data_IF_324408201275
#
_entry.id   IF_324408201275
#
_cell.length_a   1.000
_cell.length_b   1.000
_cell.length_c   1.000
_cell.angle_alpha   90.00
_cell.angle_beta   90.00
_cell.angle_gamma   90.00
#
_symmetry.space_group_name_H-M   'P 1'
#
loop_
_entity.id
_entity.type
_entity.pdbx_description
1 polymer ?
#
# COMPACT_ATOMS: atom_id res chain seq x y z
N UNK A 1 6.52 1.32 28.79
CA UNK A 1 5.74 2.57 27.44
C UNK A 1 5.83 1.48 26.23
N UNK A 2 4.93 1.28 26.00
CA UNK A 2 5.20 0.64 24.91
C UNK A 2 5.85 2.09 23.36
N UNK A 3 6.64 2.35 22.64
CA UNK A 3 6.71 2.80 21.59
C UNK A 3 5.66 2.79 20.81
N UNK A 4 5.10 3.92 20.16
CA UNK A 4 4.31 4.26 19.12
C UNK A 4 5.21 3.66 18.15
N UNK A 5 4.40 2.64 17.51
CA UNK A 5 4.98 1.90 16.22
C UNK A 5 4.35 3.02 14.50
N UNK A 6 5.16 3.55 13.76
CA UNK A 6 5.03 4.09 13.01
C UNK A 6 6.05 3.42 11.47
N UNK A 7 5.54 4.01 10.29
CA UNK A 7 5.47 3.46 9.25
C UNK A 7 5.08 1.66 8.82
N UNK A 8 6.36 0.78 8.49
CA UNK A 8 6.34 -0.45 8.29
C UNK A 8 5.37 -1.12 9.50
N UNK A 9 5.84 -0.84 10.33
CA UNK A 9 5.82 -1.74 11.91
C UNK A 9 3.85 -1.14 12.34
N UNK A 10 3.22 -0.21 12.15
CA UNK A 10 1.78 0.17 11.54
C UNK A 10 1.03 -1.47 11.20
N UNK A 11 1.76 -1.71 10.37
CA UNK A 11 1.16 -2.50 9.58
C UNK A 11 1.02 -4.06 9.63
N UNK A 12 2.47 -3.79 9.63
CA UNK A 12 2.98 -5.85 9.66
C UNK A 12 4.13 -5.88 10.38
N UNK A 13 4.24 -6.80 11.46
CA UNK A 13 5.79 -7.69 12.29
C UNK A 13 6.90 -7.11 11.03
N UNK A 14 6.49 -8.08 9.75
CA UNK A 14 7.67 -8.44 9.04
C UNK A 14 7.25 -7.84 7.71
N UNK A 15 8.92 -7.11 6.85
CA UNK A 15 8.67 -6.60 5.91
C UNK A 15 9.41 -7.63 4.32
N UNK A 16 8.90 -8.13 3.44
CA UNK A 16 9.40 -8.77 2.57
C UNK A 16 9.59 -7.41 1.32
N UNK A 17 11.00 -7.54 0.95
CA UNK A 17 11.44 -6.93 -0.37
C UNK A 17 12.73 -7.99 -0.78
N UNK A 18 12.55 -8.03 -2.22
CA UNK A 18 12.87 -8.76 -3.34
C UNK A 18 13.55 -7.98 -4.81
N UNK A 19 13.44 -6.54 -4.41
CA UNK A 19 14.02 -5.50 -5.40
C UNK A 19 14.23 -4.45 -4.21
N UNK A 20 15.16 -3.25 -5.19
CA UNK A 20 15.42 -2.50 -4.59
C UNK A 20 15.15 -1.49 -6.21
N UNK A 21 14.76 -0.23 -5.78
CA UNK A 21 14.07 0.59 -7.14
C UNK A 21 12.71 0.22 -7.70
N UNK A 22 12.32 1.12 -8.03
CA UNK A 22 10.52 1.28 -8.45
C UNK A 22 10.26 2.09 -9.85
N UNK A 23 9.75 1.84 -11.01
CA UNK A 23 9.38 2.37 -11.61
C UNK A 23 8.05 3.40 -11.66
N UNK A 24 7.51 3.32 -10.28
CA UNK A 24 6.49 3.97 -10.74
C UNK A 24 6.83 5.82 -10.41
N UNK A 25 8.17 6.26 -10.44
CA UNK A 25 8.44 7.50 -10.50
C UNK A 25 7.64 8.75 -9.23
N UNK A 26 7.47 7.81 -8.30
CA UNK A 26 6.67 8.63 -7.20
C UNK A 26 7.42 9.68 -6.41
N UNK A 27 7.23 11.04 -6.27
CA UNK A 27 7.84 12.23 -5.68
C UNK A 27 7.66 12.51 -4.26
N UNK A 28 7.03 11.38 -3.48
CA UNK A 28 7.08 11.48 -2.64
C UNK A 28 7.78 9.45 -1.76
N UNK A 29 8.08 9.43 -2.72
CA UNK A 29 8.35 8.06 -2.49
C UNK A 29 9.52 7.57 -1.56
N UNK A 30 8.99 7.19 -0.03
CA UNK A 30 9.80 6.76 1.03
C UNK A 30 11.08 5.88 0.98
N UNK A 31 10.93 4.70 -0.31
CA UNK A 31 11.81 4.07 -0.60
C UNK A 31 12.70 4.34 -1.80
N UNK A 32 12.96 5.18 -2.63
CA UNK A 32 13.62 6.15 -3.28
C UNK A 32 14.50 7.09 -1.96
N UNK A 33 14.47 7.53 -0.97
CA UNK A 33 14.74 8.46 -0.11
C UNK A 33 15.53 7.83 0.81
N UNK A 34 15.05 6.51 1.29
CA UNK A 34 15.95 5.58 2.42
C UNK A 34 17.20 4.62 1.25
N UNK A 35 17.32 4.58 -0.16
CA UNK A 35 18.08 3.96 -0.77
C UNK A 35 18.89 4.95 -0.95
N UNK A 36 18.78 5.95 -1.58
CA UNK A 36 19.44 7.70 -1.31
C UNK A 36 20.30 7.71 -0.37
N UNK A 37 20.03 7.46 0.83
CA UNK A 37 20.56 7.94 2.04
C UNK A 37 21.48 6.68 2.35
N UNK A 38 20.84 5.62 2.15
CA UNK A 38 21.78 4.04 2.54
C UNK A 38 22.85 3.19 1.86
N UNK A 39 22.04 3.61 0.34
CA UNK A 39 22.78 2.89 -0.68
C UNK A 39 23.27 4.07 -2.10
N UNK A 40 23.68 4.64 -1.42
CA UNK A 40 23.78 6.14 -2.62
C UNK A 40 23.66 5.70 -4.28
N UNK A 41 24.42 4.29 -4.16
CA UNK A 41 24.92 4.04 -5.53
C UNK A 41 23.69 3.09 -5.97
N UNK A 42 22.97 2.95 -5.52
CA UNK A 42 21.87 1.98 -6.46
C UNK A 42 20.99 2.99 -7.18
N UNK A 43 21.24 2.53 -8.69
CA UNK A 43 20.02 3.20 -9.44
C UNK A 43 18.49 2.60 -9.61
N UNK A 44 17.64 3.63 -8.40
CA UNK A 44 16.44 3.79 -7.87
C UNK A 44 15.72 3.60 -9.32
N UNK A 45 16.31 4.15 -10.47
CA UNK A 45 14.91 3.87 -11.54
C UNK A 45 14.87 2.74 -12.65
N UNK A 46 16.44 2.11 -12.34
CA UNK A 46 16.94 0.93 -12.92
C UNK A 46 16.60 -0.24 -11.95
N UNK A 47 15.87 -1.04 -11.46
CA UNK A 47 15.17 -1.69 -11.02
C UNK A 47 15.77 -2.68 -10.79
N UNK A 48 16.98 -3.39 -9.16
CA UNK A 48 17.33 -4.93 -9.39
C UNK A 48 16.67 -5.99 -8.26
N UNK A 49 17.03 -7.27 -8.92
CA UNK A 49 16.14 -8.32 -8.08
C UNK A 49 17.35 -7.94 -6.78
N UNK A 50 17.10 -8.10 -5.74
CA UNK A 50 17.63 -8.15 -4.42
C UNK A 50 17.16 -8.87 -3.36
N UNK A 51 17.24 -10.50 -3.08
CA UNK A 51 16.91 -10.70 -2.01
C UNK A 51 17.72 -11.25 -0.59
N UNK A 52 17.17 -10.28 0.52
CA UNK A 52 18.13 -10.67 1.29
C UNK A 52 18.24 -11.65 2.17
N UNK A 53 18.90 -12.46 3.06
CA UNK A 53 18.83 -13.82 3.63
C UNK A 53 17.52 -13.83 4.84
N UNK A 54 17.17 -12.01 5.15
CA UNK A 54 16.04 -12.17 6.32
C UNK A 54 15.30 -12.36 5.61
N UNK A 55 14.82 -12.06 4.07
CA UNK A 55 13.37 -12.09 3.42
C UNK A 55 13.38 -13.57 2.93
N UNK A 56 14.60 -14.40 2.87
CA UNK A 56 14.40 -15.53 1.94
C UNK A 56 14.26 -16.63 3.21
N UNK A 57 14.52 -16.34 4.83
CA UNK A 57 13.84 -16.85 6.00
C UNK A 57 12.74 -16.99 5.70
N UNK A 58 11.72 -16.10 5.30
CA UNK A 58 10.43 -15.79 5.32
C UNK A 58 9.81 -16.73 4.65
N UNK A 59 10.69 -17.23 3.41
CA UNK A 59 10.06 -18.09 2.09
C UNK A 59 10.05 -19.67 3.08
N UNK A 60 10.83 -19.89 4.32
CA UNK A 60 10.46 -21.20 4.29
C UNK A 60 9.68 -21.33 5.35
N UNK A 61 9.41 -20.99 6.34
CA UNK A 61 8.34 -21.06 7.20
C UNK A 61 7.45 -20.25 7.35
N UNK A 62 6.03 -20.65 8.32
CA UNK A 62 4.98 -19.85 9.18
C UNK A 62 5.89 -19.03 10.14
N UNK A 63 5.65 -17.35 10.03
CA UNK A 63 5.89 -16.73 11.01
C UNK A 63 4.41 -16.01 12.32
N UNK A 64 4.96 -15.65 12.79
CA UNK A 64 3.83 -15.27 13.81
C UNK A 64 3.71 -13.73 13.52
N UNK A 65 2.87 -12.80 13.37
CA UNK A 65 2.35 -11.89 12.69
C UNK A 65 1.94 -11.61 11.32
N UNK A 66 1.93 -10.28 10.59
CA UNK A 66 1.57 -10.24 9.05
C UNK A 66 2.87 -9.53 8.45
N UNK A 67 3.23 -10.65 7.30
CA UNK A 67 4.30 -9.91 6.33
C UNK A 67 3.84 -8.98 5.35
N UNK A 68 4.15 -7.86 5.42
CA UNK A 68 4.19 -6.88 4.51
C UNK A 68 5.06 -6.75 3.29
N UNK A 69 4.20 -6.87 1.47
CA UNK A 69 5.23 -7.38 0.31
C UNK A 69 4.76 -6.36 -0.56
N UNK A 70 4.99 -6.01 -1.28
CA UNK A 70 6.17 -5.16 -0.67
C UNK A 70 6.26 -4.46 -0.29
N UNK A 71 7.37 -3.41 0.26
CA UNK A 71 7.25 -2.34 1.54
C UNK A 71 8.44 -1.12 0.51
N UNK A 72 8.87 -1.49 -0.52
CA UNK A 72 9.93 -0.47 -1.09
C UNK A 72 9.71 -0.40 -2.39
N UNK A 73 9.11 -1.20 -3.07
CA UNK A 73 8.94 -1.10 -4.94
C UNK A 73 7.44 -1.56 -5.12
N UNK A 74 7.04 -1.97 -6.04
CA UNK A 74 6.03 -2.49 -6.90
C UNK A 74 5.71 -3.12 -7.64
N UNK A 75 4.58 -4.14 -8.31
CA UNK A 75 4.75 -4.74 -9.15
C UNK A 75 4.66 -4.08 -10.64
N UNK A 76 6.21 -4.98 -11.60
CA UNK A 76 5.82 -4.41 -12.19
C UNK A 76 6.44 -5.64 -13.79
N UNK A 77 6.41 -5.40 -15.05
CA UNK A 77 6.60 -6.65 -15.85
C UNK A 77 8.27 -7.35 -15.68
N UNK A 78 9.21 -6.02 -15.11
CA UNK A 78 10.32 -7.32 -15.18
C UNK A 78 10.27 -8.29 -13.41
N UNK A 79 9.23 -7.77 -12.67
CA UNK A 79 9.55 -8.71 -11.09
C UNK A 79 8.49 -9.79 -11.60
N UNK A 80 7.47 -9.23 -12.23
CA UNK A 80 5.81 -10.38 -11.72
C UNK A 80 6.05 -11.77 -11.70
N UNK A 81 7.21 -12.68 -12.53
CA UNK A 81 6.73 -13.87 -12.21
C UNK A 81 7.53 -14.52 -10.64
N UNK A 82 8.66 -13.42 -10.32
CA UNK A 82 9.21 -13.29 -8.71
C UNK A 82 8.63 -12.77 -7.92
N UNK A 83 7.41 -11.67 -8.16
CA UNK A 83 6.67 -11.61 -7.48
C UNK A 83 5.47 -12.43 -6.96
N UNK A 84 4.66 -13.23 -8.29
CA UNK A 84 3.52 -14.43 -7.89
C UNK A 84 4.46 -15.37 -7.79
N UNK A 85 5.89 -15.80 -7.49
CA UNK A 85 6.80 -17.11 -7.31
C UNK A 85 6.69 -16.69 -5.26
N UNK A 86 6.96 -15.56 -4.85
CA UNK A 86 7.80 -15.22 -3.80
C UNK A 86 6.20 -15.26 -2.83
N UNK A 87 5.07 -14.54 -3.42
CA UNK A 87 3.74 -14.66 -2.79
C UNK A 87 3.22 -15.96 -2.44
N UNK A 88 3.23 -16.91 -3.59
CA UNK A 88 3.06 -18.19 -3.64
C UNK A 88 3.63 -18.91 -2.05
N UNK A 89 4.91 -18.94 -1.84
CA UNK A 89 5.47 -19.48 -1.06
C UNK A 89 5.54 -18.67 -0.11
N UNK A 90 5.16 -17.39 0.44
CA UNK A 90 5.01 -17.39 1.83
C UNK A 90 3.42 -17.49 1.93
N UNK A 91 1.71 -17.60 1.43
CA UNK A 91 1.13 -18.12 1.36
C UNK A 91 0.76 -19.57 1.69
N UNK A 92 1.92 -20.20 1.22
CA UNK A 92 1.83 -22.00 0.85
C UNK A 92 2.42 -22.27 2.86
N UNK A 93 2.87 -21.33 3.26
CA UNK A 93 3.50 -21.23 4.71
C UNK A 93 2.45 -21.38 5.91
N UNK A 94 0.96 -20.74 5.25
CA UNK A 94 0.29 -20.18 6.32
C UNK A 94 0.36 -19.01 6.94
N UNK A 95 1.54 -17.95 6.27
CA UNK A 95 1.39 -16.61 6.49
C UNK A 95 0.30 -15.48 6.43
N UNK A 96 -0.01 -14.76 7.17
CA UNK A 96 -0.46 -13.92 6.56
C UNK A 96 0.09 -12.54 6.52
N UNK A 97 -0.33 -12.21 5.18
CA UNK A 97 0.28 -11.54 4.31
C UNK A 97 -0.34 -10.28 4.00
N UNK A 98 0.19 -9.13 4.03
CA UNK A 98 -0.76 -8.19 3.63
C UNK A 98 0.14 -7.26 2.12
N UNK A 99 -0.34 -7.29 1.08
CA UNK A 99 -0.24 -7.08 -0.06
C UNK A 99 0.09 -5.85 -0.48
N UNK A 100 0.65 -4.90 -0.75
CA UNK A 100 0.53 -3.65 -1.10
C UNK A 100 0.89 -2.81 -2.61
N UNK A 101 0.20 -2.41 -3.11
CA UNK A 101 0.33 -1.74 -4.57
C UNK A 101 -0.66 -0.74 -4.51
N UNK A 102 0.44 -0.24 -6.23
CA UNK A 102 -1.18 0.74 -6.92
C UNK A 102 -1.77 0.41 -8.29
N UNK A 103 -1.86 -1.47 -7.79
CA UNK A 103 -3.02 -1.74 -8.66
C UNK A 103 -3.01 -1.66 -10.11
N UNK A 104 -1.59 -2.35 -11.06
CA UNK A 104 -1.75 -2.10 -12.35
C UNK A 104 -1.94 -3.68 -13.06
N UNK A 105 -2.02 -4.02 -14.24
CA UNK A 105 -2.06 -4.87 -15.13
C UNK A 105 -1.23 -6.25 -14.28
N UNK A 106 -0.02 -5.99 -14.13
CA UNK A 106 0.21 -6.84 -13.39
C UNK A 106 -0.19 -7.73 -12.73
N UNK A 107 -0.56 -7.10 -11.48
CA UNK A 107 -1.37 -7.43 -10.52
C UNK A 107 -2.42 -7.95 -10.86
N UNK A 108 -3.18 -7.86 -12.11
CA UNK A 108 -4.55 -9.06 -11.86
C UNK A 108 -4.22 -10.18 -12.50
N UNK A 109 -2.97 -10.38 -13.16
CA UNK A 109 -2.30 -11.34 -13.45
C UNK A 109 -2.15 -12.01 -11.93
N UNK A 110 -1.18 -11.51 -11.17
CA UNK A 110 -1.22 -11.90 -9.82
C UNK A 110 -2.40 -12.79 -9.19
N UNK A 111 -3.23 -11.64 -9.43
CA UNK A 111 -4.83 -12.40 -8.43
C UNK A 111 -4.80 -13.77 -9.06
N UNK A 112 -5.22 -13.76 -10.74
CA UNK A 112 -4.88 -15.14 -11.23
C UNK A 112 -4.63 -16.03 -11.29
N UNK A 113 -3.04 -15.75 -10.60
CA UNK A 113 -2.17 -17.36 -10.52
C UNK A 113 -3.02 -17.50 -8.75
N UNK A 114 -3.14 -16.17 -8.14
CA UNK A 114 -3.74 -16.38 -6.52
C UNK A 114 -4.56 -17.05 -6.28
N UNK A 115 -5.76 -17.31 -7.40
CA UNK A 115 -6.91 -18.00 -6.66
C UNK A 115 -6.81 -18.95 -7.55
N UNK A 116 -6.20 -18.81 -9.11
CA UNK A 116 -5.57 -20.93 -9.35
C UNK A 116 -4.88 -21.14 -8.36
N UNK A 117 -3.95 -20.95 -7.84
CA UNK A 117 -2.76 -22.04 -7.19
C UNK A 117 -2.98 -21.75 -5.49
N UNK A 118 -3.58 -20.64 -4.82
CA UNK A 118 -3.71 -20.67 -3.83
C UNK A 118 -5.15 -20.08 -3.13
N UNK A 119 -6.05 -20.53 -3.67
CA UNK A 119 -7.50 -20.71 -3.39
C UNK A 119 -7.88 -20.34 -1.76
N UNK A 120 -7.64 -21.81 -1.50
CA UNK A 120 -8.05 -22.25 0.18
C UNK A 120 -6.71 -21.55 1.10
N UNK A 121 -6.09 -20.16 0.43
CA UNK A 121 -4.97 -19.74 1.48
C UNK A 121 -5.64 -18.37 1.12
N UNK A 122 -6.20 -17.92 0.32
CA UNK A 122 -6.38 -16.26 -0.28
C UNK A 122 -7.22 -15.50 1.07
N UNK A 123 -7.71 -16.24 2.32
CA UNK A 123 -7.85 -15.86 3.73
C UNK A 123 -6.84 -15.07 4.18
N UNK A 124 -5.45 -15.54 4.04
CA UNK A 124 -4.31 -15.06 4.70
C UNK A 124 -4.09 -13.83 4.18
N UNK A 125 -4.89 -13.80 2.50
CA UNK A 125 -4.06 -12.21 2.24
C UNK A 125 -5.05 -11.57 2.39
N UNK A 126 -4.36 -10.27 2.76
CA UNK A 126 -5.30 -8.76 2.48
C UNK A 126 -4.72 -8.14 1.04
N UNK A 127 -4.89 -7.98 0.20
CA UNK A 127 -5.15 -6.49 -1.02
C UNK A 127 -5.57 -5.12 -0.68
N UNK A 128 -3.93 -4.54 -0.53
CA UNK A 128 -4.59 -3.15 -0.10
C UNK A 128 -3.56 -2.49 -1.18
N UNK A 129 -4.62 -1.43 -1.71
CA UNK A 129 -4.46 -0.63 -3.25
C UNK A 129 -4.39 0.44 -2.42
N UNK A 130 -3.35 1.82 -3.01
CA UNK A 130 -2.88 2.87 -2.50
C UNK A 130 -3.46 3.79 -3.20
N UNK A 131 -4.40 4.73 -2.92
CA UNK A 131 -4.87 5.75 -3.96
C UNK A 131 -5.26 6.91 -3.11
N UNK A 132 -4.05 7.80 -3.00
CA UNK A 132 -3.67 9.55 -3.08
C UNK A 132 -4.94 10.18 -3.40
N UNK A 133 -5.29 10.32 -4.38
CA UNK A 133 -6.76 11.08 -5.21
C UNK A 133 -7.33 10.51 -5.48
N UNK A 134 -8.51 11.18 -6.53
CA UNK A 134 -9.08 10.44 -7.51
C UNK A 134 -9.29 11.43 -8.89
N UNK A 135 -8.63 12.01 -8.76
CA UNK A 135 -8.12 13.10 -10.08
C UNK A 135 -6.53 12.33 -10.72
N UNK A 136 -7.35 12.30 -11.68
CA UNK A 136 -5.97 11.66 -12.40
C UNK A 136 -4.94 12.55 -12.82
N UNK A 137 -5.10 13.78 -12.76
CA UNK A 137 -4.11 14.97 -13.04
C UNK A 137 -2.95 15.36 -11.95
N UNK A 138 -3.85 15.11 -10.51
CA UNK A 138 -2.95 15.25 -9.41
C UNK A 138 -1.95 13.79 -9.49
N UNK A 139 -2.76 12.92 -9.56
CA UNK A 139 -2.13 11.29 -9.57
C UNK A 139 -0.76 11.50 -10.60
N UNK A 140 -0.86 11.93 -11.56
CA UNK A 140 -0.10 12.04 -12.83
C UNK A 140 1.16 12.95 -12.66
N UNK A 141 0.65 13.99 -11.39
CA UNK A 141 1.65 14.78 -10.91
C UNK A 141 2.54 14.29 -10.11
N UNK A 142 2.14 13.55 -9.35
CA UNK A 142 2.88 12.93 -8.06
C UNK A 142 3.54 11.90 -8.68
N UNK A 143 3.05 11.20 -9.26
CA UNK A 143 3.00 9.51 -9.32
C UNK A 143 3.24 9.28 -11.12
N UNK A 144 3.55 9.77 -11.81
CA UNK A 144 4.03 10.18 -13.50
C UNK A 144 3.85 8.62 -13.73
N UNK A 145 4.59 7.59 -13.49
CA UNK A 145 4.30 5.94 -14.08
C UNK A 145 3.69 5.31 -13.43
N UNK A 146 2.69 5.40 -12.56
CA UNK A 146 1.85 4.70 -11.43
C UNK A 146 0.43 5.05 -12.28
N UNK A 147 -0.39 3.71 -12.00
CA UNK A 147 -1.62 3.35 -12.80
C UNK A 147 -2.66 4.67 -12.36
N UNK A 148 -3.85 4.94 -13.08
CA UNK A 148 -4.69 5.49 -12.77
C UNK A 148 -5.18 5.29 -11.46
N UNK A 149 -6.48 6.46 -10.94
CA UNK A 149 -7.61 6.05 -10.35
C UNK A 149 -8.45 4.89 -10.90
N UNK A 150 -8.73 4.99 -11.80
CA UNK A 150 -9.68 3.61 -12.31
C UNK A 150 -8.99 2.61 -12.37
N UNK A 151 -7.69 2.30 -12.71
CA UNK A 151 -7.00 0.76 -12.81
C UNK A 151 -7.01 0.88 -11.35
N UNK A 152 -6.57 1.27 -10.53
CA UNK A 152 -6.78 1.11 -9.12
C UNK A 152 -7.78 0.45 -8.05
N UNK A 153 -8.79 1.02 -8.59
CA UNK A 153 -10.47 0.42 -8.43
C UNK A 153 -10.81 -0.46 -9.48
N UNK A 154 -10.18 -0.74 -10.62
CA UNK A 154 -10.46 -1.75 -11.37
C UNK A 154 -9.30 -2.62 -10.53
N UNK A 155 -8.53 -2.96 -10.45
CA UNK A 155 -7.47 -3.89 -9.34
C UNK A 155 -8.41 -4.42 -7.99
N UNK A 156 -8.70 -3.49 -7.42
CA UNK A 156 -10.23 -3.88 -6.01
C UNK A 156 -11.53 -4.68 -6.75
N UNK A 157 -11.80 -4.05 -7.97
CA UNK A 157 -12.61 -5.05 -8.06
C UNK A 157 -12.59 -6.12 -9.10
N UNK A 158 -12.06 -6.39 -9.72
CA UNK A 158 -11.37 -7.74 -10.22
C UNK A 158 -10.64 -8.90 -9.29
N UNK A 159 -10.16 -8.01 -7.72
CA UNK A 159 -9.78 -9.01 -6.35
C UNK A 159 -11.40 -9.65 -6.36
N UNK A 160 -12.05 -8.83 -5.56
CA UNK A 160 -13.46 -9.15 -5.34
C UNK A 160 -13.99 -10.20 -5.84
N UNK A 161 -14.09 -9.79 -7.33
CA UNK A 161 -15.14 -10.59 -8.08
C UNK A 161 -14.57 -11.99 -8.09
N UNK A 162 -12.99 -12.28 -8.47
CA UNK A 162 -12.64 -13.28 -7.98
C UNK A 162 -12.13 -14.32 -6.79
N UNK A 163 -12.96 -13.54 -5.24
CA UNK A 163 -12.78 -14.33 -4.47
C UNK A 163 -12.00 -13.77 -3.44
N UNK A 164 -10.90 -12.88 -3.67
CA UNK A 164 -10.50 -12.15 -2.85
C UNK A 164 -11.35 -11.20 -1.80
N UNK A 165 -11.72 -11.72 -0.74
CA UNK A 165 -12.94 -10.50 0.17
C UNK A 165 -12.11 -9.91 0.94
N UNK A 166 -11.34 -10.14 1.30
CA UNK A 166 -10.09 -9.02 2.14
C UNK A 166 -9.43 -8.12 1.35
N UNK A 167 -9.85 -7.12 1.07
CA UNK A 167 -9.16 -5.95 0.60
C UNK A 167 -9.54 -4.21 1.78
N UNK A 168 -8.41 -3.50 0.52
CA UNK A 168 -8.35 -2.31 1.65
C UNK A 168 -7.67 -1.42 0.71
N UNK A 169 -8.29 -0.01 1.26
CA UNK A 169 -7.52 1.07 0.21
C UNK A 169 -6.65 1.77 1.45
N UNK A 170 -5.31 2.27 1.09
CA UNK A 170 -4.19 3.32 1.58
C UNK A 170 -4.52 4.74 0.95
N UNK A 171 -5.12 5.79 1.45
CA UNK A 171 -4.76 7.08 1.23
C UNK A 171 -3.49 7.58 1.82
N UNK A 172 -2.41 7.04 1.22
CA UNK A 172 -1.16 7.49 1.73
C UNK A 172 0.01 7.53 1.31
N UNK A 173 0.53 8.56 0.96
CA UNK A 173 -0.21 10.29 1.29
C UNK A 173 -1.26 10.32 0.83
N UNK A 174 -2.20 11.09 1.50
CA UNK A 174 -2.78 12.43 1.14
C UNK A 174 -2.53 13.47 -0.20
N UNK A 175 -2.89 12.85 -1.55
CA UNK A 175 -2.63 13.88 -2.46
C UNK A 175 -3.21 15.43 -2.51
N UNK A 176 -4.39 15.33 -2.48
CA UNK A 176 -5.49 16.47 -2.30
C UNK A 176 -6.74 16.37 -1.71
N UNK A 177 -7.89 17.13 -1.94
CA UNK A 177 -9.03 17.35 -0.95
C UNK A 177 -10.03 16.11 -1.58
N UNK A 178 -9.98 15.83 -2.95
CA UNK A 178 -10.66 14.49 -3.85
C UNK A 178 -10.49 13.26 -2.90
N UNK A 179 -9.65 13.06 -2.20
CA UNK A 179 -9.56 11.70 -1.24
C UNK A 179 -10.43 10.99 -0.70
N UNK A 180 -11.31 12.50 0.31
CA UNK A 180 -12.38 12.36 1.16
C UNK A 180 -13.31 11.02 0.25
N UNK A 181 -13.12 11.50 -1.32
CA UNK A 181 -14.69 10.46 -1.73
C UNK A 181 -14.04 9.17 -1.40
N UNK A 182 -12.99 8.86 -1.50
CA UNK A 182 -12.26 7.54 -1.00
C UNK A 182 -13.12 6.88 0.27
N UNK A 183 -13.48 7.58 0.76
CA UNK A 183 -14.37 6.92 2.07
C UNK A 183 -16.43 6.21 1.17
N UNK A 184 -16.45 6.90 0.13
CA UNK A 184 -17.86 6.82 -0.60
C UNK A 184 -17.50 5.48 -1.18
N UNK A 185 -16.37 5.47 -1.62
CA UNK A 185 -15.65 4.05 -2.11
C UNK A 185 -15.28 2.96 -1.73
N UNK A 186 -14.82 2.77 -0.49
CA UNK A 186 -14.36 2.07 0.32
C UNK A 186 -15.90 1.48 1.01
N UNK A 187 -16.32 2.26 1.50
CA UNK A 187 -18.16 2.16 1.42
C UNK A 187 -18.58 0.72 0.71
N UNK A 188 -18.50 1.51 -0.87
CA UNK A 188 -19.25 0.54 -1.85
C UNK A 188 -18.09 -0.77 -1.97
N UNK A 189 -16.99 -0.86 -1.89
CA UNK A 189 -16.27 -2.20 -1.91
C UNK A 189 -16.43 -2.48 -0.70
N UNK A 190 -17.31 -2.17 0.51
CA UNK A 190 -16.97 -3.18 1.72
C UNK A 190 -15.80 -3.23 2.52
N UNK A 191 -15.33 -2.25 2.17
CA UNK A 191 -13.30 -2.34 2.88
C UNK A 191 -13.15 -1.38 3.68
N UNK A 192 -11.88 -1.67 4.57
CA UNK A 192 -11.42 -0.80 5.58
C UNK A 192 -10.65 0.83 4.44
N UNK A 193 -10.56 1.80 5.23
CA UNK A 193 -9.59 2.67 4.44
C UNK A 193 -8.53 3.16 5.61
N UNK A 194 -7.48 3.55 4.93
CA UNK A 194 -6.84 4.35 6.07
C UNK A 194 -6.44 5.89 5.12
N UNK A 195 -6.17 6.68 6.39
CA UNK A 195 -5.85 8.25 5.66
C UNK A 195 -4.50 8.38 6.18
N UNK A 196 -3.59 8.58 5.73
CA UNK A 196 -2.09 9.12 6.29
C UNK A 196 -1.43 10.62 5.12
N UNK A 197 -0.44 10.86 6.61
CA UNK A 197 0.55 12.14 5.72
C UNK A 197 1.45 11.78 5.40
N UNK A 198 2.13 12.02 4.38
CA UNK A 198 3.45 11.60 3.71
C UNK A 198 4.30 11.89 5.13
N UNK A 199 5.70 10.61 5.26
CA UNK A 199 5.82 10.84 6.67
C UNK A 199 7.46 11.29 5.93
N UNK A 200 7.48 12.46 6.27
CA UNK A 200 9.08 12.70 7.28
C UNK A 200 9.98 13.77 6.09
N UNK A 201 9.05 13.97 5.09
CA UNK A 201 10.32 15.32 4.41
C UNK A 201 8.70 15.30 3.02
N UNK A 202 8.23 16.97 3.16
CA UNK A 202 7.68 17.54 2.08
C UNK A 202 8.85 17.77 1.21
N UNK A 203 8.89 17.05 -0.45
CA UNK A 203 9.04 17.67 -1.70
C UNK A 203 8.66 18.86 -1.72
N UNK A 204 9.18 19.98 -2.35
CA UNK A 204 8.41 21.09 -2.94
C UNK A 204 7.34 20.32 -3.70
N UNK A 205 6.38 21.46 -3.31
CA UNK A 205 4.66 21.22 -4.06
C UNK A 205 3.57 19.58 -3.52
N UNK A 206 4.20 19.04 -2.17
CA UNK A 206 3.20 18.56 -1.46
C UNK A 206 2.07 19.20 -0.97
N UNK A 207 0.80 18.89 -0.74
CA UNK A 207 -0.05 20.22 -0.09
C UNK A 207 0.28 19.56 1.49
N UNK A 208 0.07 21.15 1.86
CA UNK A 208 -0.25 21.24 3.30
C UNK A 208 -1.15 21.00 4.03
N UNK A 209 -1.86 19.36 4.29
CA UNK A 209 -2.65 19.15 4.90
C UNK A 209 -3.06 19.91 6.10
N UNK A 210 -4.56 20.72 5.93
CA UNK A 210 -4.71 21.67 7.54
C UNK A 210 -5.69 21.13 7.60
N UNK A 211 -5.89 21.32 9.09
CA UNK A 211 -6.57 21.13 10.04
C UNK A 211 -8.24 20.38 9.60
N UNK A 212 -8.67 21.58 8.92
CA UNK A 212 -10.08 21.48 7.56
C UNK A 212 -10.32 20.35 7.08
N UNK A 213 -9.45 20.12 6.29
CA UNK A 213 -9.01 18.64 5.91
C UNK A 213 -9.29 17.62 6.37
N UNK A 214 -8.38 17.12 7.52
CA UNK A 214 -8.65 16.37 8.47
C UNK A 214 -9.96 16.53 9.07
N UNK A 215 -10.24 17.74 9.28
CA UNK A 215 -12.08 17.83 10.10
C UNK A 215 -13.11 17.32 8.96
N UNK A 216 -12.72 17.35 7.32
CA UNK A 216 -13.84 16.92 6.77
C UNK A 216 -13.56 15.49 6.77
N UNK A 217 -12.54 15.00 6.78
CA UNK A 217 -12.15 13.55 6.56
C UNK A 217 -13.24 12.69 7.57
N UNK A 218 -12.71 13.32 8.89
CA UNK A 218 -13.07 12.75 10.21
C UNK A 218 -15.13 12.68 10.19
N UNK A 219 -15.41 13.94 9.84
CA UNK A 219 -16.73 14.41 9.99
C UNK A 219 -17.48 13.12 8.94
N UNK A 220 -17.11 12.96 7.71
CA UNK A 220 -17.32 12.24 6.64
C UNK A 220 -17.33 10.36 7.33
N UNK A 221 -16.24 10.34 7.52
CA UNK A 221 -16.10 9.08 8.38
C UNK A 221 -17.14 9.03 9.86
N UNK A 222 -17.66 9.40 10.06
CA UNK A 222 -18.78 9.36 11.64
C UNK A 222 -19.46 9.08 10.58
N UNK A 223 -20.10 9.19 9.44
CA UNK A 223 -21.30 8.64 8.60
C UNK A 223 -21.33 7.13 8.66
N UNK A 224 -20.00 6.42 9.34
CA UNK A 224 -19.37 5.08 8.83
C UNK A 224 -18.79 4.51 9.60
N UNK A 225 -19.18 3.30 10.40
CA UNK A 225 -18.18 2.66 11.23
C UNK A 225 -16.98 1.80 10.42
N UNK A 226 -16.68 1.91 9.71
CA UNK A 226 -15.41 1.06 9.21
C UNK A 226 -14.01 1.69 8.84
N UNK A 227 -13.37 3.04 9.61
CA UNK A 227 -13.21 3.85 9.01
C UNK A 227 -11.67 3.95 10.04
N UNK A 228 -10.51 3.57 9.62
CA UNK A 228 -9.37 3.44 10.46
C UNK A 228 -8.78 4.71 10.40
N UNK A 229 -8.78 5.42 10.76
CA UNK A 229 -7.65 6.84 10.84
C UNK A 229 -6.14 6.51 11.75
N UNK A 230 -5.00 6.99 10.84
CA UNK A 230 -3.95 6.78 11.65
C UNK A 230 -3.79 8.02 12.76
N UNK A 231 -2.97 7.26 13.75
CA UNK A 231 -2.60 8.00 15.00
C UNK A 231 -2.49 9.63 14.99
N UNK A 232 -1.56 9.74 13.81
CA UNK A 232 -1.71 11.14 13.60
C UNK A 232 -2.71 12.22 13.05
N UNK A 233 -3.51 11.64 12.71
CA UNK A 233 -4.76 12.35 12.17
C UNK A 233 -5.86 12.42 13.71
N UNK A 234 -5.53 11.35 14.40
CA UNK A 234 -6.29 11.04 15.97
C UNK A 234 -5.71 11.56 16.78
N UNK A 235 -4.84 11.92 16.86
CA UNK A 235 -4.17 13.46 18.07
C UNK A 235 -4.92 14.39 17.46
N UNK A 236 -5.26 15.02 16.29
CA UNK A 236 -6.08 16.13 15.94
C UNK A 236 -7.65 16.24 16.38
N UNK A 237 -7.88 14.80 16.85
CA UNK A 237 -8.95 14.78 16.88
C UNK A 237 -9.67 14.92 18.60
N UNK A 238 -8.21 15.18 19.26
CA UNK A 238 -8.46 15.61 21.06
C UNK A 238 -8.55 17.32 21.15
N UNK A 239 -7.95 18.28 20.18
CA UNK A 239 -7.94 19.84 20.45
C UNK A 239 -9.45 20.20 20.62
N UNK A 240 -10.67 19.46 20.16
CA UNK A 240 -11.91 20.33 20.50
C UNK A 240 -12.78 19.50 21.33
N UNK A 241 -12.66 19.04 22.19
CA UNK A 241 -13.75 18.16 23.23
C UNK A 241 -13.80 18.70 24.51
#
# INVERSE_FOLDING_TARGET
MSKNKTGVQEWAKHSFNFQKGCLNGCKYCYARRMLKRFEPDVDFDNPEIHLTKTAEKLLHKKVGGVIMFPTMHDICSGNKNLYMQYLYLLLKNDNKVLVVTKGNKEMLEVIDFLVTNCHTKLKNLELRVTIGSIDNDVLRHFEPNAPSCYERLNTLKYAVLNGIENISISCEPMLDKSCVNLIQIAKEFGCDIWFGLANGFYEDGMPKITDDWVQMIINTSKKYDFIKLKDSLSGKRRKND
#
